data_IF_160641908232
#
_entry.id   IF_160641908232
#
_cell.length_a   1.000
_cell.length_b   1.000
_cell.length_c   1.000
_cell.angle_alpha   90.00
_cell.angle_beta   90.00
_cell.angle_gamma   90.00
#
_symmetry.space_group_name_H-M   'P 1'
#
loop_
_entity.id
_entity.type
_entity.pdbx_description
1 polymer ?
2 non-polymer ?
3 water ?
#
# COMPACT_ATOMS: atom_id res chain seq x y z
N UNK A 11 35.07 -3.73 4.72
CA UNK A 11 34.76 -3.74 3.26
C UNK A 11 33.30 -3.44 2.99
N UNK A 12 32.91 -2.18 3.17
CA UNK A 12 31.54 -1.72 2.92
C UNK A 12 31.16 -1.88 1.45
N UNK A 13 32.02 -1.34 0.58
CA UNK A 13 31.82 -1.38 -0.87
C UNK A 13 31.69 -2.81 -1.37
N UNK A 14 32.45 -3.70 -0.77
CA UNK A 14 32.43 -5.11 -1.15
C UNK A 14 31.06 -5.74 -0.87
N UNK A 15 30.58 -5.60 0.35
CA UNK A 15 29.26 -6.11 0.77
C UNK A 15 28.08 -5.61 -0.09
N UNK A 16 28.17 -4.35 -0.49
CA UNK A 16 27.16 -3.68 -1.30
C UNK A 16 27.12 -4.28 -2.70
N UNK A 17 28.32 -4.44 -3.27
CA UNK A 17 28.51 -4.99 -4.61
C UNK A 17 28.06 -6.45 -4.74
N UNK A 18 28.21 -7.21 -3.66
CA UNK A 18 27.79 -8.61 -3.64
C UNK A 18 26.29 -8.78 -3.53
N UNK A 19 25.60 -7.66 -3.32
CA UNK A 19 24.16 -7.69 -3.06
C UNK A 19 23.33 -6.82 -4.02
N UNK A 20 23.40 -7.10 -5.35
CA UNK A 20 22.73 -6.23 -6.32
C UNK A 20 21.20 -6.44 -6.35
N UNK A 21 20.69 -7.50 -5.74
CA UNK A 21 19.25 -7.68 -5.59
C UNK A 21 18.63 -6.58 -4.70
N UNK A 22 19.44 -5.96 -3.85
CA UNK A 22 19.02 -4.87 -2.97
C UNK A 22 19.65 -3.52 -3.27
N UNK A 23 20.95 -3.51 -3.55
CA UNK A 23 21.65 -2.23 -3.69
C UNK A 23 22.04 -1.78 -5.08
N UNK A 24 21.70 -0.52 -5.32
CA UNK A 24 21.98 0.16 -6.56
C UNK A 24 23.13 1.13 -6.31
N UNK A 25 24.12 1.09 -7.20
CA UNK A 25 25.39 1.82 -6.99
C UNK A 25 25.67 2.89 -8.04
N UNK A 26 25.15 2.71 -9.24
CA UNK A 26 25.36 3.72 -10.27
C UNK A 26 24.06 4.17 -10.90
N UNK A 27 23.93 5.49 -11.13
CA UNK A 27 22.69 6.10 -11.60
C UNK A 27 22.27 5.64 -13.00
N UNK A 28 23.23 5.17 -13.79
CA UNK A 28 22.94 4.75 -15.15
C UNK A 28 22.00 3.53 -15.15
N UNK A 29 22.12 2.71 -14.12
CA UNK A 29 21.28 1.55 -13.94
C UNK A 29 20.16 1.82 -12.94
N UNK A 30 19.79 3.09 -12.79
CA UNK A 30 18.69 3.49 -11.90
C UNK A 30 17.68 4.44 -12.57
N UNK A 31 18.17 5.58 -13.03
CA UNK A 31 17.31 6.63 -13.58
C UNK A 31 16.38 6.08 -14.67
N UNK A 32 15.08 6.36 -14.54
CA UNK A 32 14.04 5.86 -15.47
C UNK A 32 13.81 4.34 -15.43
N UNK A 33 14.55 3.64 -14.56
CA UNK A 33 14.51 2.20 -14.54
C UNK A 33 13.95 1.62 -13.24
N UNK A 34 13.50 2.47 -12.32
CA UNK A 34 13.12 1.98 -10.99
C UNK A 34 11.94 1.02 -10.98
N UNK A 35 10.90 1.29 -11.76
CA UNK A 35 9.79 0.32 -11.85
C UNK A 35 10.23 -1.05 -12.39
N UNK A 36 11.04 -1.05 -13.44
CA UNK A 36 11.66 -2.30 -13.93
C UNK A 36 12.45 -3.01 -12.83
N UNK A 37 13.20 -2.24 -12.06
CA UNK A 37 14.03 -2.81 -10.97
C UNK A 37 13.21 -3.50 -9.88
N UNK A 38 12.11 -2.87 -9.45
CA UNK A 38 11.21 -3.50 -8.50
C UNK A 38 10.29 -4.57 -9.14
N UNK A 39 10.02 -4.41 -10.43
CA UNK A 39 9.23 -5.42 -11.18
C UNK A 39 7.73 -5.20 -11.14
N UNK A 40 7.30 -4.01 -10.71
CA UNK A 40 5.88 -3.67 -10.70
C UNK A 40 5.72 -2.17 -10.65
N UNK A 41 4.46 -1.73 -10.79
CA UNK A 41 4.13 -0.33 -10.90
C UNK A 41 3.64 0.25 -9.56
N UNK A 42 3.97 -0.39 -8.45
CA UNK A 42 3.61 0.14 -7.13
C UNK A 42 4.26 1.50 -6.88
N UNK A 43 3.62 2.37 -6.06
CA UNK A 43 4.26 3.68 -5.83
C UNK A 43 5.66 3.53 -5.20
N UNK A 44 6.55 4.45 -5.55
CA UNK A 44 7.90 4.41 -5.05
C UNK A 44 8.09 5.57 -4.08
N UNK A 45 8.45 5.22 -2.83
CA UNK A 45 8.62 6.21 -1.77
C UNK A 45 10.08 6.13 -1.32
N UNK A 46 10.70 7.29 -1.24
CA UNK A 46 12.14 7.38 -1.07
C UNK A 46 12.42 8.09 0.27
N UNK A 47 13.40 7.61 1.00
CA UNK A 47 13.90 8.30 2.19
C UNK A 47 15.32 8.75 1.91
N UNK A 48 15.56 10.05 2.04
CA UNK A 48 16.91 10.55 1.87
C UNK A 48 17.66 10.69 3.18
N UNK A 49 18.77 9.97 3.24
CA UNK A 49 19.63 9.87 4.44
C UNK A 49 19.02 8.80 5.30
N UNK A 50 19.10 7.55 4.85
CA UNK A 50 18.36 6.49 5.49
C UNK A 50 19.13 5.81 6.66
N UNK A 51 20.33 6.28 6.98
CA UNK A 51 21.04 5.76 8.14
C UNK A 51 21.16 4.24 8.06
N UNK A 52 20.84 3.57 9.15
CA UNK A 52 21.05 2.12 9.25
C UNK A 52 19.82 1.30 8.89
N UNK A 53 18.88 1.94 8.19
CA UNK A 53 17.75 1.24 7.57
C UNK A 53 16.54 0.85 8.39
N UNK A 54 16.48 1.24 9.66
CA UNK A 54 15.29 0.90 10.46
C UNK A 54 14.03 1.47 9.83
N UNK A 55 14.08 2.72 9.38
CA UNK A 55 12.89 3.36 8.82
C UNK A 55 12.37 2.71 7.53
N UNK A 56 13.22 2.62 6.49
CA UNK A 56 12.77 1.94 5.25
C UNK A 56 12.33 0.48 5.46
N UNK A 57 13.01 -0.25 6.35
CA UNK A 57 12.64 -1.64 6.70
C UNK A 57 11.27 -1.75 7.34
N UNK A 58 11.05 -0.92 8.35
CA UNK A 58 9.78 -0.90 9.06
C UNK A 58 8.66 -0.42 8.14
N UNK A 60 8.58 -0.72 4.76
CA UNK A 60 8.34 -1.79 3.80
C UNK A 60 7.49 -2.91 4.37
N UNK A 61 7.71 -3.24 5.65
CA UNK A 61 6.90 -4.21 6.36
C UNK A 61 5.46 -3.74 6.59
N UNK A 62 5.28 -2.48 6.99
CA UNK A 62 3.94 -1.94 7.24
C UNK A 62 3.16 -1.89 5.94
N UNK A 63 3.88 -1.65 4.83
CA UNK A 63 3.27 -1.30 3.54
C UNK A 63 3.82 -2.13 2.38
N UNK A 64 3.40 -3.41 2.30
CA UNK A 64 3.90 -4.32 1.26
C UNK A 64 3.65 -3.87 -0.18
N UNK A 65 2.67 -3.01 -0.40
CA UNK A 65 2.31 -2.56 -1.75
C UNK A 65 2.88 -1.19 -2.10
N UNK A 66 3.84 -0.73 -1.30
CA UNK A 66 4.68 0.41 -1.59
C UNK A 66 6.12 -0.05 -1.72
N UNK A 67 6.81 0.47 -2.72
CA UNK A 67 8.23 0.20 -2.92
C UNK A 67 9.07 1.33 -2.31
N UNK A 68 9.98 0.97 -1.40
CA UNK A 68 10.84 1.94 -0.72
C UNK A 68 12.27 1.92 -1.21
N UNK A 69 12.86 3.10 -1.33
CA UNK A 69 14.29 3.23 -1.59
C UNK A 69 14.92 4.03 -0.43
N UNK A 70 15.92 3.44 0.19
CA UNK A 70 16.71 4.10 1.23
C UNK A 70 17.96 4.65 0.57
N UNK A 71 18.18 5.95 0.69
CA UNK A 71 19.31 6.58 0.02
C UNK A 71 20.35 7.09 1.03
N UNK A 72 21.62 6.77 0.81
CA UNK A 72 22.68 7.41 1.61
C UNK A 72 23.90 7.81 0.81
N UNK A 73 24.58 8.84 1.29
CA UNK A 73 25.80 9.33 0.67
C UNK A 73 27.03 8.53 1.12
N UNK A 74 26.89 7.80 2.23
CA UNK A 74 27.99 7.00 2.77
C UNK A 74 27.79 5.48 2.63
N UNK A 75 28.74 4.82 1.97
CA UNK A 75 28.70 3.37 1.75
C UNK A 75 28.75 2.57 3.04
N UNK A 76 29.52 3.06 4.01
CA UNK A 76 29.66 2.43 5.32
C UNK A 76 28.31 2.23 5.99
N UNK A 77 27.56 3.33 6.14
CA UNK A 77 26.28 3.27 6.83
C UNK A 77 25.20 2.55 6.01
N UNK A 78 25.31 2.63 4.68
CA UNK A 78 24.43 1.85 3.81
C UNK A 78 24.64 0.34 3.97
N UNK A 79 25.89 -0.07 4.24
CA UNK A 79 26.18 -1.48 4.50
C UNK A 79 25.49 -2.01 5.76
N UNK A 80 25.34 -1.15 6.78
CA UNK A 80 24.58 -1.52 7.99
C UNK A 80 23.10 -1.63 7.68
N UNK A 81 22.60 -0.71 6.84
CA UNK A 81 21.23 -0.79 6.37
C UNK A 81 20.98 -2.12 5.66
N UNK A 82 21.95 -2.51 4.82
CA UNK A 82 21.94 -3.79 4.11
C UNK A 82 21.82 -5.01 5.02
N UNK A 83 22.58 -5.01 6.11
CA UNK A 83 22.50 -6.09 7.10
C UNK A 83 21.07 -6.25 7.58
N UNK A 84 20.43 -5.14 7.90
CA UNK A 84 19.02 -5.11 8.31
C UNK A 84 18.10 -5.59 7.17
N UNK A 85 18.29 -5.02 5.98
CA UNK A 85 17.50 -5.39 4.81
C UNK A 85 17.65 -6.87 4.43
N UNK A 86 18.87 -7.41 4.45
CA UNK A 86 19.07 -8.84 4.18
C UNK A 86 18.30 -9.73 5.14
N UNK A 87 18.30 -9.38 6.43
CA UNK A 87 17.58 -10.13 7.46
C UNK A 87 16.07 -10.17 7.23
N UNK A 88 15.47 -9.00 7.01
CA UNK A 88 14.01 -8.92 6.74
C UNK A 88 13.61 -9.74 5.49
N UNK A 89 14.40 -9.64 4.41
CA UNK A 89 14.17 -10.45 3.23
C UNK A 89 12.88 -10.19 2.43
N UNK A 90 12.40 -8.94 2.43
CA UNK A 90 11.19 -8.61 1.67
C UNK A 90 11.57 -7.91 0.36
N UNK A 91 10.76 -8.07 -0.70
CA UNK A 91 11.19 -7.55 -2.00
C UNK A 91 10.99 -6.04 -2.24
N UNK A 92 10.15 -5.40 -1.41
CA UNK A 92 9.73 -4.01 -1.68
C UNK A 92 10.66 -2.94 -1.07
N UNK A 93 11.96 -3.26 -1.04
CA UNK A 93 13.00 -2.33 -0.62
C UNK A 93 14.18 -2.42 -1.57
N UNK A 94 14.83 -1.28 -1.77
CA UNK A 94 16.15 -1.19 -2.39
C UNK A 94 16.93 -0.09 -1.68
N UNK A 95 18.25 -0.18 -1.71
CA UNK A 95 19.13 0.81 -1.08
C UNK A 95 19.93 1.43 -2.20
N UNK A 96 20.11 2.74 -2.15
CA UNK A 96 20.82 3.45 -3.19
C UNK A 96 21.98 4.22 -2.58
N UNK A 97 23.17 4.05 -3.13
CA UNK A 97 24.28 4.89 -2.74
C UNK A 97 24.32 6.03 -3.72
N UNK A 98 24.27 7.26 -3.23
CA UNK A 98 24.42 8.46 -4.08
C UNK A 98 25.81 9.09 -3.91
N UNK A 99 26.41 9.50 -5.02
CA UNK A 99 27.82 9.86 -5.03
C UNK A 99 28.10 11.35 -4.84
N UNK A 100 27.07 12.12 -4.50
CA UNK A 100 27.25 13.55 -4.26
C UNK A 100 26.48 14.44 -5.23
N UNK A 101 26.11 13.86 -6.38
CA UNK A 101 25.34 14.62 -7.37
C UNK A 101 23.90 14.87 -6.90
N UNK A 102 23.21 15.76 -7.61
CA UNK A 102 21.79 15.96 -7.42
C UNK A 102 21.06 14.65 -7.66
N UNK A 103 19.92 14.48 -7.00
CA UNK A 103 19.13 13.27 -7.15
C UNK A 103 18.48 13.15 -8.52
N UNK A 104 18.47 14.23 -9.30
CA UNK A 104 18.00 14.20 -10.67
C UNK A 104 18.89 13.32 -11.55
N UNK A 105 20.11 13.02 -11.08
CA UNK A 105 20.98 12.03 -11.76
C UNK A 105 20.48 10.59 -11.55
N UNK A 106 19.63 10.37 -10.55
CA UNK A 106 19.21 9.03 -10.13
C UNK A 106 17.73 8.71 -10.41
N UNK A 107 16.94 9.76 -10.61
CA UNK A 107 15.50 9.67 -10.81
C UNK A 107 15.11 10.62 -11.93
N UNK A 108 14.19 10.13 -12.76
CA UNK A 108 13.55 10.93 -13.77
C UNK A 108 12.55 11.85 -13.09
N UNK A 109 12.25 12.99 -13.71
CA UNK A 109 11.14 13.83 -13.28
C UNK A 109 9.87 13.01 -13.07
N UNK A 110 9.30 13.11 -11.87
CA UNK A 110 8.07 12.40 -11.53
C UNK A 110 8.21 10.90 -11.33
N UNK A 111 9.44 10.39 -11.27
CA UNK A 111 9.64 8.94 -11.18
C UNK A 111 9.27 8.39 -9.79
N UNK A 112 9.34 9.24 -8.76
CA UNK A 112 8.95 8.81 -7.41
C UNK A 112 7.62 9.44 -6.96
N UNK A 113 7.02 8.92 -5.89
CA UNK A 113 5.69 9.35 -5.50
C UNK A 113 5.60 10.12 -4.19
N UNK A 114 6.52 9.87 -3.27
CA UNK A 114 6.60 10.61 -2.00
C UNK A 114 8.03 10.62 -1.52
N UNK A 115 8.38 11.67 -0.77
CA UNK A 115 9.72 11.74 -0.21
C UNK A 115 9.67 11.87 1.31
N UNK A 116 10.53 11.12 2.00
CA UNK A 116 10.68 11.19 3.44
C UNK A 116 12.05 11.76 3.85
N UNK A 117 12.00 12.65 4.82
CA UNK A 117 13.20 13.17 5.44
C UNK A 117 13.02 12.96 6.93
N UNK A 118 13.96 12.23 7.54
CA UNK A 118 13.95 11.93 8.97
C UNK A 118 15.24 12.39 9.68
N UNK A 119 15.12 13.36 10.59
CA UNK A 119 16.25 13.76 11.46
C UNK A 119 17.48 14.14 10.68
N UNK A 120 17.25 14.87 9.60
CA UNK A 120 18.31 15.27 8.67
C UNK A 120 19.29 16.19 9.41
N UNK A 121 20.53 16.25 8.91
CA UNK A 121 21.56 17.06 9.52
C UNK A 121 21.05 18.50 9.63
N UNK A 122 21.03 19.07 10.85
CA UNK A 122 20.52 20.42 11.08
C UNK A 122 21.39 21.56 10.54
N UNK A 123 22.70 21.36 10.39
CA UNK A 123 23.62 22.43 9.94
C UNK A 123 23.25 23.83 10.49
N UNK A 124 23.21 23.98 11.84
CA UNK A 124 22.72 25.18 12.53
C UNK A 124 23.42 26.49 12.17
N UNK A 125 24.69 26.44 11.77
CA UNK A 125 25.44 27.66 11.46
C UNK A 125 24.94 28.28 10.17
N UNK A 126 24.79 29.61 10.21
CA UNK A 126 24.14 30.39 9.16
C UNK A 126 24.77 30.19 7.80
N UNK A 127 26.10 30.03 7.79
CA UNK A 127 26.83 29.89 6.54
C UNK A 127 26.65 28.51 5.95
N UNK A 128 26.19 27.55 6.78
CA UNK A 128 25.87 26.19 6.29
C UNK A 128 24.37 25.96 5.93
N UNK A 129 23.59 27.03 5.83
CA UNK A 129 22.19 26.93 5.39
C UNK A 129 22.03 26.05 4.16
N UNK A 130 22.83 26.33 3.14
CA UNK A 130 22.82 25.62 1.85
C UNK A 130 22.93 24.11 1.93
N UNK A 131 23.48 23.60 3.03
CA UNK A 131 23.65 22.15 3.21
C UNK A 131 22.42 21.44 3.77
N UNK A 132 21.48 22.20 4.30
CA UNK A 132 20.25 21.64 4.87
C UNK A 132 19.42 21.03 3.74
N UNK A 133 18.91 19.82 3.95
CA UNK A 133 18.08 19.16 2.90
C UNK A 133 16.76 19.87 2.59
N UNK A 134 16.40 20.83 3.45
CA UNK A 134 15.16 21.61 3.30
C UNK A 134 15.41 23.00 2.69
N UNK A 135 16.67 23.27 2.36
CA UNK A 135 17.04 24.46 1.58
C UNK A 135 16.52 24.42 0.13
N UNK A 136 16.20 25.60 -0.40
CA UNK A 136 15.53 25.75 -1.68
C UNK A 136 16.13 25.01 -2.90
N UNK A 137 17.45 24.85 -2.97
CA UNK A 137 18.06 24.12 -4.08
C UNK A 137 17.75 22.61 -4.01
N UNK A 138 17.68 22.06 -2.79
CA UNK A 138 17.22 20.67 -2.62
C UNK A 138 15.72 20.56 -2.93
N UNK A 139 14.96 21.55 -2.47
CA UNK A 139 13.55 21.65 -2.83
C UNK A 139 13.31 21.66 -4.35
N UNK A 140 14.14 22.40 -5.10
CA UNK A 140 14.09 22.36 -6.59
C UNK A 140 14.19 20.94 -7.12
N UNK A 141 15.12 20.18 -6.53
CA UNK A 141 15.43 18.81 -6.96
C UNK A 141 14.27 17.89 -6.60
N UNK A 142 13.79 18.02 -5.36
CA UNK A 142 12.68 17.21 -4.90
C UNK A 142 11.39 17.49 -5.71
N UNK A 143 11.13 18.77 -6.02
CA UNK A 143 9.96 19.14 -6.82
C UNK A 143 9.99 18.47 -8.18
N UNK A 144 11.16 18.42 -8.81
CA UNK A 144 11.34 17.77 -10.12
C UNK A 144 11.09 16.27 -10.09
N UNK A 145 11.63 15.58 -9.07
CA UNK A 145 11.57 14.10 -9.07
C UNK A 145 10.24 13.53 -8.61
N UNK A 146 9.53 14.30 -7.79
CA UNK A 146 8.17 14.02 -7.34
C UNK A 146 7.14 14.38 -8.43
N UNK A 147 5.92 13.83 -8.34
CA UNK A 147 4.88 14.26 -9.30
C UNK A 147 4.36 15.65 -8.96
N UNK A 148 3.52 16.20 -9.84
CA UNK A 148 2.70 17.33 -9.47
C UNK A 148 1.94 17.04 -8.17
N UNK A 149 1.92 18.03 -7.29
CA UNK A 149 1.28 17.91 -5.96
C UNK A 149 1.93 16.86 -5.04
N UNK A 150 3.20 16.55 -5.32
CA UNK A 150 3.95 15.51 -4.58
C UNK A 150 4.30 16.08 -3.22
N UNK A 151 4.58 15.22 -2.25
CA UNK A 151 4.72 15.65 -0.85
C UNK A 151 6.04 15.20 -0.23
N UNK A 152 6.50 16.02 0.70
CA UNK A 152 7.64 15.73 1.55
C UNK A 152 7.05 15.52 2.94
N UNK A 153 7.34 14.35 3.54
CA UNK A 153 6.96 14.07 4.90
C UNK A 153 8.25 14.09 5.74
N UNK A 154 8.32 15.05 6.65
CA UNK A 154 9.56 15.39 7.34
C UNK A 154 9.35 15.33 8.85
N UNK A 155 10.18 14.56 9.55
CA UNK A 155 10.17 14.57 11.01
C UNK A 155 11.58 14.76 11.61
N UNK A 156 11.64 15.46 12.73
CA UNK A 156 12.89 15.74 13.46
C UNK A 156 12.59 16.15 14.90
N UNK A 157 13.57 15.94 15.78
CA UNK A 157 13.51 16.49 17.14
C UNK A 157 14.27 17.82 17.20
N UNK A 158 14.92 18.23 16.11
CA UNK A 158 15.71 19.46 16.12
C UNK A 158 14.82 20.68 15.92
N UNK A 159 14.55 21.41 17.01
CA UNK A 159 13.66 22.56 16.93
C UNK A 159 14.11 23.59 15.90
N UNK A 160 15.38 23.98 15.98
CA UNK A 160 15.93 24.97 15.05
C UNK A 160 15.77 24.55 13.61
N UNK A 161 16.07 23.29 13.29
CA UNK A 161 15.91 22.82 11.91
C UNK A 161 14.43 22.85 11.46
N UNK A 162 13.54 22.43 12.33
CA UNK A 162 12.12 22.36 12.00
C UNK A 162 11.55 23.77 11.79
N UNK A 163 11.91 24.71 12.67
CA UNK A 163 11.55 26.12 12.50
C UNK A 163 12.04 26.66 11.17
N UNK A 164 13.30 26.40 10.85
CA UNK A 164 13.86 26.80 9.57
C UNK A 164 13.09 26.18 8.39
N UNK A 165 12.82 24.87 8.48
CA UNK A 165 12.24 24.12 7.35
C UNK A 165 10.78 24.53 7.07
N UNK A 166 10.02 24.82 8.12
CA UNK A 166 8.68 25.35 7.93
C UNK A 166 8.69 26.65 7.13
N UNK A 167 9.59 27.56 7.49
CA UNK A 167 9.75 28.84 6.77
C UNK A 167 10.28 28.63 5.34
N UNK A 168 11.31 27.80 5.19
CA UNK A 168 11.87 27.44 3.87
C UNK A 168 10.79 26.87 2.93
N UNK A 169 10.05 25.86 3.41
CA UNK A 169 8.94 25.25 2.66
C UNK A 169 7.92 26.31 2.22
N UNK A 170 7.47 27.11 3.19
CA UNK A 170 6.47 28.11 2.93
C UNK A 170 6.94 29.19 1.93
N UNK A 171 8.15 29.73 2.16
CA UNK A 171 8.73 30.76 1.29
C UNK A 171 8.93 30.23 -0.14
N UNK A 172 9.17 28.94 -0.27
CA UNK A 172 9.36 28.28 -1.56
C UNK A 172 8.06 28.25 -2.33
N UNK A 173 6.93 28.32 -1.63
CA UNK A 173 5.62 28.22 -2.26
C UNK A 173 4.92 26.88 -2.00
N UNK A 175 2.69 24.17 0.23
CA UNK A 175 1.58 24.26 1.19
C UNK A 175 1.82 23.26 2.32
N UNK A 176 1.52 23.69 3.54
CA UNK A 176 1.65 22.83 4.71
C UNK A 176 0.29 22.18 4.88
N UNK A 177 0.22 20.86 4.75
CA UNK A 177 -1.05 20.14 4.89
C UNK A 177 -1.31 19.65 6.31
N UNK A 178 -0.24 19.38 7.05
CA UNK A 178 -0.39 18.97 8.45
C UNK A 178 0.88 19.28 9.20
N UNK A 179 0.72 19.69 10.45
CA UNK A 179 1.84 20.02 11.32
C UNK A 179 1.58 19.37 12.69
N UNK A 180 2.59 18.62 13.15
CA UNK A 180 2.58 17.93 14.45
C UNK A 180 3.70 18.53 15.29
N UNK A 181 3.38 19.05 16.47
CA UNK A 181 4.40 19.69 17.29
C UNK A 181 4.71 18.87 18.52
N UNK A 182 4.06 17.71 18.65
CA UNK A 182 4.40 16.69 19.66
C UNK A 182 3.91 15.37 19.08
N UNK A 183 4.69 14.77 18.17
CA UNK A 183 4.18 13.62 17.40
C UNK A 183 3.76 12.47 18.28
N UNK A 184 4.61 12.10 19.23
CA UNK A 184 4.36 10.90 20.05
C UNK A 184 3.14 11.10 20.95
N UNK A 185 2.78 12.36 21.21
CA UNK A 185 1.61 12.64 22.04
C UNK A 185 0.31 12.74 21.23
N UNK A 186 0.41 12.68 19.90
CA UNK A 186 -0.75 12.86 19.02
C UNK A 186 -1.43 11.53 18.71
N UNK A 187 -2.55 11.58 18.00
CA UNK A 187 -3.23 10.37 17.54
C UNK A 187 -2.70 9.83 16.19
N UNK A 188 -1.52 10.31 15.77
CA UNK A 188 -0.95 9.87 14.50
C UNK A 188 -0.69 8.36 14.56
N UNK A 189 -1.08 7.65 13.51
CA UNK A 189 -0.78 6.21 13.49
C UNK A 189 0.14 5.76 12.36
N UNK A 190 0.87 4.69 12.63
CA UNK A 190 1.75 4.09 11.63
C UNK A 190 3.18 4.62 11.68
N UNK A 191 3.50 5.41 12.69
CA UNK A 191 4.85 5.97 12.79
C UNK A 191 5.88 4.85 12.95
N UNK A 192 6.91 4.88 12.11
CA UNK A 192 8.02 3.96 12.20
C UNK A 192 9.22 4.78 12.63
N UNK A 194 13.13 5.80 13.51
CA UNK A 194 14.50 5.59 13.04
C UNK A 194 15.33 5.07 14.23
N UNK A 195 16.59 4.70 13.98
CA UNK A 195 17.49 4.27 15.07
C UNK A 195 17.68 5.42 16.04
N UNK A 196 17.97 6.61 15.51
CA UNK A 196 18.12 7.80 16.34
C UNK A 196 16.90 8.01 17.23
N UNK A 197 15.72 7.87 16.62
CA UNK A 197 14.44 8.09 17.29
C UNK A 197 14.22 7.07 18.41
N UNK A 198 14.62 5.82 18.16
CA UNK A 198 14.58 4.76 19.17
C UNK A 198 15.50 5.09 20.34
N UNK A 199 16.80 5.17 20.04
CA UNK A 199 17.85 5.57 20.98
C UNK A 199 17.38 6.65 21.97
N UNK A 200 16.68 7.66 21.46
CA UNK A 200 16.26 8.76 22.30
C UNK A 200 14.82 8.77 22.76
N UNK A 201 14.09 7.68 22.51
CA UNK A 201 12.67 7.62 22.90
C UNK A 201 12.48 7.84 24.38
N UNK A 202 13.40 7.27 25.16
CA UNK A 202 13.36 7.39 26.63
C UNK A 202 13.51 8.82 27.14
N UNK A 203 14.22 9.65 26.37
CA UNK A 203 14.41 11.06 26.74
C UNK A 203 13.07 11.81 26.79
N UNK A 204 12.17 11.47 25.87
CA UNK A 204 10.81 12.05 25.86
C UNK A 204 10.71 13.48 25.34
N UNK A 205 11.71 13.93 24.58
CA UNK A 205 11.69 15.28 23.97
C UNK A 205 10.73 15.25 22.79
N UNK A 206 10.09 16.38 22.46
CA UNK A 206 9.01 16.32 21.45
C UNK A 206 9.62 16.02 20.09
N UNK A 207 8.85 15.31 19.28
CA UNK A 207 9.21 15.08 17.89
C UNK A 207 8.27 15.93 17.05
N UNK A 208 8.82 16.66 16.10
CA UNK A 208 8.08 17.52 15.17
C UNK A 208 7.89 16.78 13.88
N UNK A 209 6.77 17.03 13.21
CA UNK A 209 6.48 16.42 11.91
C UNK A 209 5.66 17.36 11.02
N UNK A 210 5.92 17.33 9.71
CA UNK A 210 5.12 18.11 8.77
C UNK A 210 4.94 17.31 7.47
N UNK A 211 3.77 17.46 6.87
CA UNK A 211 3.55 17.01 5.50
C UNK A 211 3.40 18.28 4.66
N UNK A 212 4.32 18.49 3.72
CA UNK A 212 4.27 19.68 2.86
C UNK A 212 4.13 19.24 1.39
N UNK A 213 3.48 20.06 0.59
CA UNK A 213 3.11 19.70 -0.79
C UNK A 213 3.59 20.76 -1.77
N UNK A 214 4.17 20.32 -2.90
CA UNK A 214 4.62 21.23 -3.95
C UNK A 214 3.42 21.74 -4.73
N UNK B 9 4.04 -20.95 11.23
CA UNK B 9 5.39 -20.34 11.09
C UNK B 9 6.01 -20.60 9.71
N UNK B 10 5.53 -21.65 9.03
CA UNK B 10 6.03 -22.04 7.71
C UNK B 10 5.98 -20.97 6.61
N UNK B 11 6.69 -21.21 5.51
CA UNK B 11 6.71 -20.30 4.39
C UNK B 11 5.32 -20.10 3.81
N UNK B 12 5.01 -18.86 3.46
CA UNK B 12 3.74 -18.51 2.84
C UNK B 12 3.43 -19.41 1.65
N UNK B 13 4.35 -19.50 0.68
CA UNK B 13 4.13 -20.34 -0.52
C UNK B 13 3.90 -21.79 -0.14
N UNK B 14 4.71 -22.26 0.82
CA UNK B 14 4.67 -23.64 1.29
C UNK B 14 3.31 -23.99 1.89
N UNK B 15 2.79 -23.13 2.76
CA UNK B 15 1.45 -23.33 3.33
C UNK B 15 0.37 -23.30 2.24
N UNK B 16 0.48 -22.32 1.36
CA UNK B 16 -0.43 -22.16 0.22
C UNK B 16 -0.44 -23.41 -0.68
N UNK B 17 0.73 -23.77 -1.22
CA UNK B 17 0.87 -25.00 -2.01
C UNK B 17 0.41 -26.28 -1.32
N UNK B 18 0.58 -26.35 0.01
CA UNK B 18 0.20 -27.55 0.76
C UNK B 18 -1.32 -27.70 0.94
N UNK B 19 -2.07 -26.69 0.49
CA UNK B 19 -3.51 -26.66 0.69
C UNK B 19 -4.29 -26.41 -0.59
N UNK B 20 -4.05 -27.23 -1.64
CA UNK B 20 -4.67 -27.02 -2.94
C UNK B 20 -6.19 -27.25 -2.92
N UNK B 21 -6.69 -27.87 -1.85
CA UNK B 21 -8.14 -28.08 -1.69
C UNK B 21 -8.87 -26.75 -1.42
N UNK B 22 -8.10 -25.72 -1.08
CA UNK B 22 -8.64 -24.37 -0.84
C UNK B 22 -7.98 -23.29 -1.68
N UNK B 23 -6.68 -23.38 -1.92
CA UNK B 23 -6.01 -22.27 -2.61
C UNK B 23 -5.58 -22.57 -4.04
N UNK B 24 -5.93 -21.64 -4.92
CA UNK B 24 -5.57 -21.63 -6.34
C UNK B 24 -4.46 -20.59 -6.55
N UNK B 25 -3.38 -21.00 -7.19
CA UNK B 25 -2.18 -20.16 -7.24
C UNK B 25 -1.79 -19.66 -8.63
N UNK B 26 -2.59 -19.95 -9.65
CA UNK B 26 -2.27 -19.53 -11.00
C UNK B 26 -3.52 -19.48 -11.88
N UNK B 27 -3.47 -18.72 -12.99
CA UNK B 27 -4.64 -18.53 -13.89
C UNK B 27 -5.09 -19.82 -14.58
N UNK B 28 -4.15 -20.64 -15.05
CA UNK B 28 -4.44 -21.92 -15.71
C UNK B 28 -5.44 -22.77 -14.93
N UNK B 29 -5.12 -23.02 -13.67
CA UNK B 29 -6.00 -23.76 -12.74
C UNK B 29 -7.34 -23.07 -12.46
N UNK B 30 -7.47 -21.82 -12.86
CA UNK B 30 -8.63 -21.00 -12.46
C UNK B 30 -9.67 -20.86 -13.59
N UNK B 31 -9.26 -20.26 -14.70
CA UNK B 31 -10.17 -19.80 -15.76
C UNK B 31 -10.98 -20.93 -16.43
N UNK B 32 -12.30 -20.75 -16.45
CA UNK B 32 -13.27 -21.70 -17.02
C UNK B 32 -13.43 -23.00 -16.23
N UNK B 33 -12.78 -23.09 -15.07
CA UNK B 33 -12.75 -24.33 -14.30
C UNK B 33 -13.40 -24.23 -12.93
N UNK B 34 -13.98 -23.08 -12.61
CA UNK B 34 -14.36 -22.81 -11.21
C UNK B 34 -15.45 -23.70 -10.64
N UNK B 35 -16.53 -23.93 -11.38
CA UNK B 35 -17.53 -24.87 -10.85
C UNK B 35 -17.01 -26.32 -10.73
N UNK B 36 -16.08 -26.71 -11.60
CA UNK B 36 -15.37 -27.99 -11.42
C UNK B 36 -14.55 -28.02 -10.14
N UNK B 37 -13.88 -26.90 -9.80
CA UNK B 37 -13.12 -26.85 -8.54
C UNK B 37 -14.05 -26.95 -7.35
N UNK B 38 -15.18 -26.26 -7.44
CA UNK B 38 -16.19 -26.32 -6.38
C UNK B 38 -17.00 -27.62 -6.43
N UNK B 39 -17.14 -28.20 -7.63
CA UNK B 39 -17.85 -29.47 -7.80
C UNK B 39 -19.36 -29.37 -7.71
N UNK B 40 -19.90 -28.18 -7.96
CA UNK B 40 -21.35 -27.96 -8.03
C UNK B 40 -21.67 -26.68 -8.81
N UNK B 41 -22.97 -26.40 -9.02
CA UNK B 41 -23.36 -25.27 -9.87
C UNK B 41 -23.89 -24.07 -9.07
N UNK B 42 -23.60 -24.04 -7.77
CA UNK B 42 -23.99 -22.92 -6.91
C UNK B 42 -23.41 -21.59 -7.39
N UNK B 43 -24.10 -20.46 -7.10
CA UNK B 43 -23.55 -19.18 -7.51
C UNK B 43 -22.15 -18.94 -6.93
N UNK B 44 -21.27 -18.32 -7.72
CA UNK B 44 -19.93 -17.99 -7.26
C UNK B 44 -19.82 -16.48 -6.99
N UNK B 45 -19.57 -16.14 -5.72
CA UNK B 45 -19.41 -14.75 -5.29
C UNK B 45 -17.96 -14.50 -4.93
N UNK B 46 -17.41 -13.43 -5.49
CA UNK B 46 -15.98 -13.17 -5.42
C UNK B 46 -15.70 -11.88 -4.63
N UNK B 47 -14.75 -11.91 -3.69
CA UNK B 47 -14.31 -10.69 -3.03
C UNK B 47 -12.93 -10.35 -3.54
N UNK B 48 -12.77 -9.13 -4.06
CA UNK B 48 -11.44 -8.70 -4.44
C UNK B 48 -10.77 -7.85 -3.38
N UNK B 49 -9.62 -8.36 -2.94
CA UNK B 49 -8.86 -7.79 -1.83
C UNK B 49 -9.37 -8.34 -0.50
N UNK B 50 -9.22 -9.65 -0.28
CA UNK B 50 -9.78 -10.26 0.92
C UNK B 50 -8.96 -10.05 2.20
N UNK B 51 -7.72 -9.61 2.06
CA UNK B 51 -6.85 -9.51 3.23
C UNK B 51 -6.79 -10.81 4.02
N UNK B 52 -6.90 -10.72 5.35
CA UNK B 52 -6.77 -11.89 6.22
C UNK B 52 -7.99 -12.81 6.27
N UNK B 53 -9.02 -12.52 5.46
CA UNK B 53 -10.08 -13.50 5.21
C UNK B 53 -11.30 -13.55 6.14
N UNK B 54 -11.38 -12.67 7.13
CA UNK B 54 -12.56 -12.66 8.01
C UNK B 54 -13.87 -12.57 7.22
N UNK B 55 -13.92 -11.68 6.22
CA UNK B 55 -15.15 -11.49 5.44
C UNK B 55 -15.54 -12.72 4.64
N UNK B 56 -14.62 -13.23 3.82
CA UNK B 56 -14.98 -14.35 2.94
C UNK B 56 -15.29 -15.58 3.73
N UNK B 57 -14.47 -15.85 4.74
CA UNK B 57 -14.64 -17.07 5.57
C UNK B 57 -15.97 -17.01 6.34
N UNK B 58 -16.32 -15.82 6.84
CA UNK B 58 -17.63 -15.59 7.49
C UNK B 58 -18.84 -15.71 6.58
N UNK B 60 -18.98 -17.49 3.80
CA UNK B 60 -19.08 -18.90 3.41
C UNK B 60 -19.80 -19.71 4.50
N UNK B 61 -19.47 -19.45 5.77
CA UNK B 61 -20.15 -20.07 6.90
C UNK B 61 -21.65 -19.68 6.94
N UNK B 62 -21.92 -18.39 6.85
CA UNK B 62 -23.29 -17.87 6.84
C UNK B 62 -24.11 -18.43 5.67
N UNK B 63 -23.46 -18.62 4.53
CA UNK B 63 -24.16 -18.92 3.27
C UNK B 63 -23.68 -20.18 2.56
N UNK B 64 -24.08 -21.37 3.07
CA UNK B 64 -23.52 -22.64 2.62
C UNK B 64 -23.81 -22.93 1.16
N UNK B 65 -24.89 -22.36 0.62
CA UNK B 65 -25.25 -22.61 -0.78
C UNK B 65 -24.70 -21.55 -1.74
N UNK B 66 -23.77 -20.73 -1.27
CA UNK B 66 -23.00 -19.86 -2.16
C UNK B 66 -21.54 -20.28 -2.12
N UNK B 67 -20.91 -20.34 -3.29
CA UNK B 67 -19.46 -20.59 -3.35
C UNK B 67 -18.66 -19.27 -3.36
N UNK B 68 -17.79 -19.09 -2.38
CA UNK B 68 -16.98 -17.86 -2.31
C UNK B 68 -15.55 -18.04 -2.77
N UNK B 69 -15.02 -17.02 -3.43
CA UNK B 69 -13.60 -16.93 -3.71
C UNK B 69 -13.05 -15.65 -3.11
N UNK B 70 -12.02 -15.77 -2.27
CA UNK B 70 -11.31 -14.59 -1.78
C UNK B 70 -10.06 -14.37 -2.60
N UNK B 71 -9.79 -13.12 -2.97
CA UNK B 71 -8.63 -12.80 -3.81
C UNK B 71 -7.67 -11.85 -3.09
N UNK B 72 -6.38 -12.21 -3.01
CA UNK B 72 -5.34 -11.29 -2.51
C UNK B 72 -4.22 -11.19 -3.54
N UNK B 73 -3.50 -10.07 -3.52
CA UNK B 73 -2.29 -9.88 -4.33
C UNK B 73 -1.00 -10.30 -3.60
N UNK B 74 -1.04 -10.39 -2.27
CA UNK B 74 0.12 -10.81 -1.51
C UNK B 74 -0.10 -12.23 -0.95
N UNK B 75 0.83 -13.13 -1.24
CA UNK B 75 0.81 -14.50 -0.75
C UNK B 75 0.87 -14.61 0.77
N UNK B 76 1.66 -13.73 1.39
CA UNK B 76 1.80 -13.73 2.84
C UNK B 76 0.46 -13.44 3.49
N UNK B 77 -0.23 -12.43 2.97
CA UNK B 77 -1.54 -12.07 3.46
C UNK B 77 -2.56 -13.20 3.23
N UNK B 78 -2.54 -13.79 2.05
CA UNK B 78 -3.42 -14.91 1.69
C UNK B 78 -3.20 -16.14 2.58
N UNK B 79 -1.96 -16.27 3.04
CA UNK B 79 -1.56 -17.31 4.00
C UNK B 79 -2.32 -17.18 5.33
N UNK B 80 -2.50 -15.95 5.79
CA UNK B 80 -3.30 -15.69 6.99
C UNK B 80 -4.79 -15.95 6.77
N UNK B 81 -5.26 -15.64 5.55
CA UNK B 81 -6.63 -15.96 5.18
C UNK B 81 -6.87 -17.46 5.20
N UNK B 82 -5.85 -18.23 4.80
CA UNK B 82 -5.95 -19.69 4.82
C UNK B 82 -6.13 -20.20 6.25
N UNK B 83 -5.47 -19.57 7.21
CA UNK B 83 -5.67 -19.93 8.62
C UNK B 83 -7.15 -19.87 9.02
N UNK B 84 -7.80 -18.75 8.68
CA UNK B 84 -9.23 -18.56 8.99
C UNK B 84 -10.09 -19.58 8.22
N UNK B 85 -9.76 -19.80 6.95
CA UNK B 85 -10.49 -20.76 6.13
C UNK B 85 -10.39 -22.19 6.72
N UNK B 86 -9.20 -22.56 7.18
CA UNK B 86 -9.01 -23.88 7.81
C UNK B 86 -9.74 -24.01 9.15
N UNK B 87 -9.72 -22.94 9.94
CA UNK B 87 -10.44 -22.91 11.21
C UNK B 87 -11.94 -23.15 11.00
N UNK B 88 -12.52 -22.43 10.05
CA UNK B 88 -13.94 -22.55 9.73
C UNK B 88 -14.27 -23.94 9.17
N UNK B 89 -13.44 -24.43 8.25
CA UNK B 89 -13.56 -25.81 7.75
C UNK B 89 -14.70 -26.10 6.80
N UNK B 90 -15.33 -25.06 6.24
CA UNK B 90 -16.43 -25.27 5.28
C UNK B 90 -15.88 -25.41 3.86
N UNK B 91 -16.52 -26.24 3.02
CA UNK B 91 -15.99 -26.49 1.67
C UNK B 91 -16.36 -25.46 0.59
N UNK B 92 -17.31 -24.56 0.87
CA UNK B 92 -17.82 -23.61 -0.15
C UNK B 92 -17.00 -22.32 -0.30
N UNK B 93 -15.69 -22.47 -0.33
CA UNK B 93 -14.76 -21.33 -0.36
C UNK B 93 -13.42 -21.76 -0.95
N UNK B 94 -12.88 -20.90 -1.82
CA UNK B 94 -11.53 -21.03 -2.37
C UNK B 94 -10.80 -19.70 -2.17
N UNK B 95 -9.47 -19.76 -2.14
CA UNK B 95 -8.66 -18.56 -2.07
C UNK B 95 -7.86 -18.51 -3.35
N UNK B 96 -7.71 -17.29 -3.90
CA UNK B 96 -6.97 -17.10 -5.14
C UNK B 96 -5.86 -16.07 -4.96
N UNK B 97 -4.64 -16.46 -5.30
CA UNK B 97 -3.57 -15.51 -5.39
C UNK B 97 -3.52 -15.01 -6.83
N UNK B 98 -3.65 -13.70 -7.01
CA UNK B 98 -3.52 -13.10 -8.33
C UNK B 98 -2.19 -12.36 -8.45
N UNK B 99 -1.68 -12.23 -9.68
CA UNK B 99 -0.29 -11.82 -9.88
C UNK B 99 -0.13 -10.43 -10.52
N UNK B 100 -1.23 -9.71 -10.64
CA UNK B 100 -1.20 -8.39 -11.26
C UNK B 100 -2.05 -8.30 -12.52
N UNK B 101 -2.31 -9.46 -13.15
CA UNK B 101 -3.10 -9.49 -14.39
C UNK B 101 -4.56 -9.11 -14.13
N UNK B 102 -5.26 -8.67 -15.18
CA UNK B 102 -6.69 -8.39 -15.09
C UNK B 102 -7.45 -9.67 -14.74
N UNK B 103 -8.56 -9.51 -14.02
CA UNK B 103 -9.32 -10.67 -13.56
C UNK B 103 -9.85 -11.54 -14.70
N UNK B 104 -9.86 -10.97 -15.90
CA UNK B 104 -10.30 -11.71 -17.08
C UNK B 104 -9.34 -12.85 -17.45
N UNK B 105 -8.15 -12.90 -16.82
CA UNK B 105 -7.25 -14.05 -16.96
C UNK B 105 -7.58 -15.14 -15.98
N UNK B 106 -8.43 -14.83 -15.02
CA UNK B 106 -8.80 -15.80 -13.99
C UNK B 106 -10.24 -16.29 -14.10
N UNK B 107 -11.08 -15.55 -14.84
CA UNK B 107 -12.50 -15.90 -14.97
C UNK B 107 -12.95 -15.69 -16.41
N UNK B 108 -13.78 -16.61 -16.91
CA UNK B 108 -14.41 -16.44 -18.22
C UNK B 108 -15.47 -15.36 -18.10
N UNK B 109 -15.81 -14.72 -19.22
CA UNK B 109 -16.99 -13.85 -19.24
C UNK B 109 -18.17 -14.59 -18.64
N UNK B 110 -18.82 -13.98 -17.66
CA UNK B 110 -20.00 -14.54 -17.02
C UNK B 110 -19.78 -15.69 -16.03
N UNK B 111 -18.52 -16.00 -15.73
CA UNK B 111 -18.22 -17.15 -14.86
C UNK B 111 -18.62 -16.93 -13.38
N UNK B 112 -18.61 -15.69 -12.92
CA UNK B 112 -19.03 -15.40 -11.54
C UNK B 112 -20.39 -14.70 -11.47
N UNK B 113 -20.99 -14.68 -10.29
CA UNK B 113 -22.36 -14.18 -10.15
C UNK B 113 -22.49 -12.88 -9.36
N UNK B 114 -21.49 -12.55 -8.52
CA UNK B 114 -21.52 -11.32 -7.73
C UNK B 114 -20.11 -10.91 -7.33
N UNK B 115 -19.89 -9.61 -7.18
CA UNK B 115 -18.60 -9.13 -6.74
C UNK B 115 -18.70 -8.29 -5.46
N UNK B 116 -17.82 -8.57 -4.50
CA UNK B 116 -17.74 -7.83 -3.26
C UNK B 116 -16.45 -7.03 -3.22
N UNK B 117 -16.58 -5.77 -2.78
CA UNK B 117 -15.44 -4.88 -2.53
C UNK B 117 -15.61 -4.32 -1.13
N UNK B 118 -14.64 -4.57 -0.26
CA UNK B 118 -14.72 -4.11 1.11
C UNK B 118 -13.52 -3.26 1.44
N UNK B 119 -13.78 -1.99 1.76
CA UNK B 119 -12.70 -1.08 2.20
C UNK B 119 -11.53 -1.01 1.25
N UNK B 120 -11.82 -1.02 -0.06
CA UNK B 120 -10.78 -0.91 -1.10
C UNK B 120 -9.92 0.35 -0.92
N UNK B 121 -8.64 0.29 -1.33
CA UNK B 121 -7.72 1.46 -1.25
C UNK B 121 -8.35 2.71 -1.86
N UNK B 122 -8.44 3.80 -1.08
CA UNK B 122 -9.09 5.01 -1.60
C UNK B 122 -8.32 5.81 -2.68
N UNK B 123 -6.99 5.69 -2.71
CA UNK B 123 -6.17 6.42 -3.69
C UNK B 123 -6.63 7.88 -3.84
N UNK B 124 -6.62 8.66 -2.75
CA UNK B 124 -7.26 9.98 -2.77
C UNK B 124 -6.66 11.01 -3.73
N UNK B 125 -5.39 10.87 -4.08
CA UNK B 125 -4.76 11.82 -5.03
C UNK B 125 -5.36 11.64 -6.44
N UNK B 126 -5.67 12.75 -7.09
CA UNK B 126 -6.33 12.75 -8.42
C UNK B 126 -5.54 11.95 -9.46
N UNK B 127 -4.23 12.06 -9.38
CA UNK B 127 -3.32 11.34 -10.27
C UNK B 127 -3.43 9.82 -10.10
N UNK B 128 -3.98 9.36 -8.97
CA UNK B 128 -4.18 7.93 -8.74
C UNK B 128 -5.64 7.41 -8.95
N UNK B 129 -6.49 8.20 -9.58
CA UNK B 129 -7.88 7.78 -9.81
C UNK B 129 -7.97 6.40 -10.43
N UNK B 130 -7.13 6.13 -11.43
CA UNK B 130 -7.20 4.91 -12.22
C UNK B 130 -6.82 3.64 -11.46
N UNK B 131 -6.25 3.80 -10.27
CA UNK B 131 -5.94 2.69 -9.40
C UNK B 131 -7.12 2.27 -8.51
N UNK B 132 -8.10 3.17 -8.38
CA UNK B 132 -9.32 2.85 -7.61
C UNK B 132 -10.09 1.69 -8.25
N UNK B 133 -10.45 0.68 -7.45
CA UNK B 133 -11.17 -0.48 -8.01
C UNK B 133 -12.54 -0.11 -8.58
N UNK B 134 -12.98 1.12 -8.31
CA UNK B 134 -14.30 1.55 -8.80
C UNK B 134 -14.19 2.43 -10.05
N UNK B 135 -12.96 2.62 -10.51
CA UNK B 135 -12.65 3.28 -11.78
C UNK B 135 -13.21 2.48 -12.98
N UNK B 136 -13.64 3.18 -14.03
CA UNK B 136 -14.33 2.54 -15.19
C UNK B 136 -13.60 1.37 -15.85
N UNK B 137 -12.26 1.40 -15.93
CA UNK B 137 -11.53 0.26 -16.47
C UNK B 137 -11.63 -0.99 -15.61
N UNK B 138 -11.73 -0.84 -14.29
CA UNK B 138 -12.04 -2.00 -13.45
C UNK B 138 -13.49 -2.42 -13.64
N UNK B 139 -14.38 -1.43 -13.72
CA UNK B 139 -15.80 -1.71 -14.03
C UNK B 139 -15.98 -2.51 -15.29
N UNK B 140 -15.25 -2.16 -16.35
CA UNK B 140 -15.23 -2.98 -17.59
C UNK B 140 -14.92 -4.45 -17.34
N UNK B 141 -13.84 -4.71 -16.59
CA UNK B 141 -13.46 -6.08 -16.20
C UNK B 141 -14.56 -6.77 -15.38
N UNK B 142 -15.10 -6.06 -14.39
CA UNK B 142 -16.11 -6.69 -13.54
C UNK B 142 -17.35 -7.03 -14.38
N UNK B 143 -17.72 -6.12 -15.25
CA UNK B 143 -18.88 -6.29 -16.10
C UNK B 143 -18.74 -7.58 -16.95
N UNK B 144 -17.54 -7.79 -17.48
CA UNK B 144 -17.21 -8.99 -18.27
C UNK B 144 -17.34 -10.26 -17.45
N UNK B 145 -16.71 -10.29 -16.28
CA UNK B 145 -16.68 -11.53 -15.51
C UNK B 145 -18.00 -11.89 -14.86
N UNK B 146 -18.82 -10.88 -14.61
CA UNK B 146 -20.17 -11.06 -14.08
C UNK B 146 -21.14 -11.38 -15.21
N UNK B 147 -22.34 -11.87 -14.88
CA UNK B 147 -23.32 -12.07 -15.92
C UNK B 147 -24.22 -10.83 -16.12
N UNK B 148 -25.23 -10.98 -16.99
CA UNK B 148 -26.31 -10.01 -17.19
C UNK B 148 -26.88 -9.65 -15.86
N UNK B 149 -27.05 -8.36 -15.61
CA UNK B 149 -27.56 -7.89 -14.32
C UNK B 149 -26.66 -8.21 -13.10
N UNK B 150 -25.38 -8.52 -13.34
CA UNK B 150 -24.47 -8.82 -12.23
C UNK B 150 -24.28 -7.59 -11.33
N UNK B 151 -24.04 -7.82 -10.04
CA UNK B 151 -23.91 -6.71 -9.07
C UNK B 151 -22.55 -6.62 -8.36
N UNK B 152 -22.22 -5.41 -7.95
CA UNK B 152 -21.09 -5.13 -7.06
C UNK B 152 -21.68 -4.67 -5.74
N UNK B 153 -21.27 -5.33 -4.66
CA UNK B 153 -21.68 -4.95 -3.34
C UNK B 153 -20.43 -4.36 -2.68
N UNK B 154 -20.47 -3.06 -2.42
CA UNK B 154 -19.30 -2.28 -1.97
C UNK B 154 -19.58 -1.61 -0.61
N UNK B 155 -18.67 -1.80 0.34
CA UNK B 155 -18.75 -1.01 1.58
C UNK B 155 -17.38 -0.48 1.99
N UNK B 156 -17.39 0.68 2.64
CA UNK B 156 -16.18 1.39 3.05
C UNK B 156 -16.61 2.40 4.12
N UNK B 157 -15.66 2.82 4.95
CA UNK B 157 -15.85 3.93 5.86
C UNK B 157 -15.30 5.22 5.22
N UNK B 158 -14.63 5.09 4.08
CA UNK B 158 -13.98 6.24 3.43
C UNK B 158 -15.01 7.05 2.63
N UNK B 159 -15.44 8.17 3.22
CA UNK B 159 -16.46 9.02 2.60
C UNK B 159 -16.07 9.46 1.18
N UNK B 160 -14.85 9.93 1.01
CA UNK B 160 -14.37 10.38 -0.30
C UNK B 160 -14.37 9.30 -1.37
N UNK B 161 -13.91 8.10 -1.02
CA UNK B 161 -13.99 6.98 -1.95
C UNK B 161 -15.43 6.66 -2.33
N UNK B 162 -16.33 6.68 -1.34
CA UNK B 162 -17.71 6.30 -1.60
C UNK B 162 -18.41 7.36 -2.49
N UNK B 163 -18.21 8.66 -2.22
CA UNK B 163 -18.77 9.72 -3.07
C UNK B 163 -18.28 9.57 -4.50
N UNK B 164 -16.96 9.41 -4.66
CA UNK B 164 -16.34 9.14 -5.95
C UNK B 164 -16.99 7.93 -6.65
N UNK B 165 -17.19 6.84 -5.92
CA UNK B 165 -17.66 5.57 -6.50
C UNK B 165 -19.12 5.60 -6.95
N UNK B 166 -19.99 6.26 -6.19
CA UNK B 166 -21.40 6.42 -6.58
C UNK B 166 -21.49 7.12 -7.93
N UNK B 167 -20.73 8.20 -8.09
CA UNK B 167 -20.68 8.98 -9.33
C UNK B 167 -20.09 8.13 -10.46
N UNK B 168 -18.94 7.52 -10.18
CA UNK B 168 -18.29 6.62 -11.13
C UNK B 168 -19.21 5.50 -11.62
N UNK B 169 -19.87 4.81 -10.69
CA UNK B 169 -20.86 3.78 -11.04
C UNK B 169 -21.97 4.36 -11.93
N UNK B 170 -22.50 5.51 -11.52
CA UNK B 170 -23.65 6.12 -12.22
C UNK B 170 -23.23 6.56 -13.64
N UNK B 171 -22.10 7.25 -13.74
CA UNK B 171 -21.60 7.75 -15.03
C UNK B 171 -21.35 6.60 -16.01
N UNK B 172 -20.94 5.45 -15.47
CA UNK B 172 -20.70 4.24 -16.25
C UNK B 172 -22.00 3.68 -16.83
N UNK B 173 -23.12 3.97 -16.20
CA UNK B 173 -24.39 3.39 -16.64
C UNK B 173 -24.96 2.34 -15.71
N UNK B 175 -26.85 0.87 -12.42
CA UNK B 175 -27.95 1.29 -11.59
C UNK B 175 -27.69 1.01 -10.12
N UNK B 176 -28.02 1.99 -9.27
CA UNK B 176 -27.92 1.81 -7.83
C UNK B 176 -29.19 1.15 -7.28
N UNK B 177 -29.04 -0.04 -6.70
CA UNK B 177 -30.19 -0.80 -6.21
C UNK B 177 -30.53 -0.49 -4.78
N UNK B 178 -29.52 -0.13 -3.99
CA UNK B 178 -29.72 0.24 -2.58
C UNK B 178 -28.50 1.00 -2.10
N UNK B 179 -28.72 1.95 -1.21
CA UNK B 179 -27.64 2.76 -0.64
C UNK B 179 -27.84 2.84 0.87
N UNK B 180 -26.78 2.61 1.64
CA UNK B 180 -26.77 2.74 3.10
C UNK B 180 -25.72 3.79 3.44
N UNK B 181 -26.12 4.84 4.16
CA UNK B 181 -25.15 5.90 4.53
C UNK B 181 -24.72 5.88 5.99
N UNK B 182 -25.23 4.88 6.72
CA UNK B 182 -24.78 4.59 8.09
C UNK B 182 -25.23 3.15 8.35
N UNK B 183 -24.42 2.20 7.92
CA UNK B 183 -24.85 0.81 7.83
C UNK B 183 -25.21 0.23 9.21
N UNK B 184 -24.35 0.45 10.19
CA UNK B 184 -24.57 -0.10 11.53
C UNK B 184 -25.83 0.47 12.21
N UNK B 185 -26.31 1.60 11.70
CA UNK B 185 -27.49 2.25 12.22
C UNK B 185 -28.76 1.79 11.50
N UNK B 186 -28.60 1.04 10.42
CA UNK B 186 -29.73 0.57 9.62
C UNK B 186 -30.27 -0.76 10.16
N UNK B 187 -31.33 -1.23 9.51
CA UNK B 187 -31.92 -2.52 9.80
C UNK B 187 -31.36 -3.61 8.89
N UNK B 188 -30.21 -3.35 8.28
CA UNK B 188 -29.55 -4.33 7.40
C UNK B 188 -29.20 -5.56 8.23
N UNK B 189 -29.55 -6.72 7.72
CA UNK B 189 -29.24 -7.98 8.42
C UNK B 189 -28.15 -8.75 7.69
N UNK B 190 -27.32 -9.45 8.47
CA UNK B 190 -26.36 -10.40 7.91
C UNK B 190 -25.04 -9.80 7.44
N UNK B 191 -24.71 -8.62 7.95
CA UNK B 191 -23.42 -7.99 7.64
C UNK B 191 -22.29 -8.76 8.29
N UNK B 192 -21.32 -9.18 7.48
CA UNK B 192 -20.11 -9.82 7.99
C UNK B 192 -19.03 -8.77 8.01
N UNK B 194 -15.31 -7.11 8.28
CA UNK B 194 -13.91 -7.36 8.03
C UNK B 194 -13.14 -7.14 9.34
N UNK B 195 -11.89 -7.56 9.37
CA UNK B 195 -10.99 -7.32 10.51
C UNK B 195 -10.97 -5.84 10.93
N UNK B 196 -10.81 -4.96 9.94
CA UNK B 196 -10.79 -3.50 10.15
C UNK B 196 -12.10 -2.99 10.78
N UNK B 197 -13.21 -3.33 10.13
CA UNK B 197 -14.53 -3.00 10.62
C UNK B 197 -14.72 -3.49 12.06
N UNK B 198 -14.36 -4.74 12.32
CA UNK B 198 -14.43 -5.38 13.65
C UNK B 198 -13.60 -4.64 14.72
N UNK B 199 -12.53 -3.97 14.31
CA UNK B 199 -11.71 -3.18 15.23
C UNK B 199 -12.39 -1.91 15.74
N UNK B 200 -13.42 -1.47 15.04
CA UNK B 200 -14.01 -0.17 15.34
C UNK B 200 -15.48 -0.20 15.66
N UNK B 201 -16.08 -1.39 15.58
CA UNK B 201 -17.52 -1.59 15.85
C UNK B 201 -18.02 -0.97 17.18
N UNK B 202 -17.10 -0.67 18.09
CA UNK B 202 -17.46 -0.08 19.40
C UNK B 202 -17.23 1.44 19.45
N UNK B 203 -16.72 1.99 18.36
CA UNK B 203 -16.34 3.40 18.28
C UNK B 203 -17.29 4.17 17.37
N UNK B 204 -18.42 3.54 17.04
CA UNK B 204 -19.45 4.15 16.19
C UNK B 204 -18.98 4.64 14.81
N UNK B 205 -18.33 3.76 14.04
CA UNK B 205 -17.88 4.20 12.72
C UNK B 205 -19.03 4.24 11.71
N UNK B 206 -19.03 5.25 10.86
CA UNK B 206 -20.03 5.38 9.79
C UNK B 206 -19.56 4.54 8.59
N UNK B 207 -20.31 3.47 8.32
CA UNK B 207 -20.03 2.58 7.20
C UNK B 207 -21.04 2.85 6.09
N UNK B 208 -20.51 3.13 4.91
CA UNK B 208 -21.30 3.33 3.69
C UNK B 208 -21.38 2.03 2.91
N UNK B 209 -22.55 1.72 2.36
CA UNK B 209 -22.70 0.55 1.54
C UNK B 209 -23.59 0.84 0.33
N UNK B 210 -23.28 0.18 -0.78
CA UNK B 210 -24.08 0.32 -2.00
C UNK B 210 -24.12 -1.02 -2.70
N UNK B 211 -25.28 -1.34 -3.28
CA UNK B 211 -25.42 -2.43 -4.25
C UNK B 211 -25.71 -1.79 -5.59
N UNK B 212 -24.79 -1.98 -6.54
CA UNK B 212 -24.92 -1.40 -7.87
C UNK B 212 -24.99 -2.55 -8.87
N UNK B 213 -25.68 -2.33 -9.99
CA UNK B 213 -25.97 -3.39 -10.94
C UNK B 213 -25.55 -2.97 -12.33
N UNK B 214 -24.84 -3.85 -13.03
CA UNK B 214 -24.53 -3.62 -14.44
C UNK B 214 -25.77 -3.67 -15.34
#
# INVERSE_FOLDING_TARGET
SNAXRVRNRKGATELLEANPQYVVLNPLEAKAKWRDLFGNDNPIHVEVGSGKGAFVSGXAKQNPDINYIGIDIQKSVLSYALDKVLEVGVPNIKLLWVDGSDLTDYFEDGEIDRLYLNFSDPWPKKRHEKRRLTYKTFLDTFKRILPENGEIHFKTDNRGLFEYSLVSFSQYGXKLNGVWLDLHASDFEGNVXTEYEQKFSNKGQVIYRVEAEF
SNAXRVRNRKGATELLEANPQYVVLNPLEAKAKWRDLFGNDNPIHVEVGSGKGAFVSGXAKQNPDINYIGIDIQKSVLSYALDKVLEVGVPNIKLLWVDGSDLTDYFEDGEIDRLYLNFSDPWPKKRHEKRRLTYKTFLDTFKRILPENGEIHFKTDNRGLFEYSLVSFSQYGXKLNGVWLDLHASDFEGNVXTEYEQKFSNKGQVIYRVEAEF
#
